data_IF_388207757680
#
_entry.id   IF_388207757680
#
_cell.length_a   1.000
_cell.length_b   1.000
_cell.length_c   1.000
_cell.angle_alpha   90.00
_cell.angle_beta   90.00
_cell.angle_gamma   90.00
#
_symmetry.space_group_name_H-M   'P 1'
#
loop_
_entity.id
_entity.type
_entity.pdbx_description
1 polymer ?
#
# COMPACT_ATOMS: atom_id res chain seq x y z
N UNK A 1 6.71 -1.81 -1.40
CA UNK A 1 7.53 -2.58 -2.66
C UNK A 1 8.49 -1.16 -2.87
N UNK A 2 9.74 -1.06 -2.91
CA UNK A 2 10.31 -0.49 -3.79
C UNK A 2 11.68 -0.25 -4.56
N UNK A 3 12.03 0.66 -5.21
CA UNK A 3 13.25 -0.10 -6.22
C UNK A 3 13.79 1.51 -6.58
N UNK A 4 14.86 1.01 -6.69
CA UNK A 4 15.96 2.29 -7.37
C UNK A 4 16.10 2.48 -8.78
N UNK A 5 15.58 3.63 -9.38
CA UNK A 5 15.64 4.00 -10.61
C UNK A 5 17.01 5.11 -10.63
N UNK A 6 17.70 5.24 -11.30
CA UNK A 6 18.89 6.17 -11.68
C UNK A 6 19.03 6.90 -9.93
N UNK A 7 19.66 5.81 -8.79
CA UNK A 7 20.18 6.58 -7.58
C UNK A 7 18.60 7.10 -6.78
N UNK A 8 17.84 6.87 -7.18
CA UNK A 8 16.71 7.39 -6.43
C UNK A 8 16.13 6.43 -6.27
N UNK A 9 15.03 6.45 -5.11
CA UNK A 9 13.96 5.55 -4.49
C UNK A 9 12.85 6.16 -4.68
N UNK A 10 12.18 4.93 -5.75
CA UNK A 10 11.04 5.01 -5.59
C UNK A 10 9.53 4.06 -4.81
N UNK A 11 8.86 4.22 -4.80
CA UNK A 11 7.73 3.32 -3.89
C UNK A 11 6.28 2.85 -4.46
N UNK A 12 6.39 2.14 -4.32
CA UNK A 12 4.94 1.46 -5.16
C UNK A 12 3.53 1.61 -4.11
N UNK A 13 2.53 2.41 -4.65
CA UNK A 13 1.65 3.03 -3.85
C UNK A 13 0.52 2.13 -5.41
N UNK A 14 -1.11 1.66 -4.33
CA UNK A 14 -1.81 1.76 -4.89
C UNK A 14 -3.08 2.64 -4.54
N UNK A 15 -3.83 3.14 -5.89
CA UNK A 15 -5.05 3.92 -5.48
C UNK A 15 -6.04 2.96 -4.84
N UNK A 16 -6.91 3.26 -3.66
CA UNK A 16 -8.48 2.85 -3.57
C UNK A 16 -9.41 2.66 -4.97
N UNK A 17 -10.13 1.93 -4.72
CA UNK A 17 -11.68 1.78 -6.45
C UNK A 17 -12.53 2.25 -5.42
N UNK A 18 -13.44 2.45 -6.05
CA UNK A 18 -14.88 2.58 -5.99
C UNK A 18 -15.12 4.48 -6.34
N UNK A 19 -16.31 4.94 -5.76
CA UNK A 19 -16.69 6.49 -6.53
C UNK A 19 -16.23 7.46 -5.82
N UNK A 20 -16.16 6.93 -4.12
CA UNK A 20 -15.57 7.83 -3.12
C UNK A 20 -14.39 8.27 -3.59
N UNK A 21 -13.42 7.39 -4.11
CA UNK A 21 -11.78 7.66 -4.54
C UNK A 21 -12.03 7.93 -5.72
N UNK A 22 -12.83 8.19 -6.64
CA UNK A 22 -12.45 8.10 -8.23
C UNK A 22 -11.40 9.50 -8.23
N UNK A 23 -11.93 10.60 -7.90
CA UNK A 23 -11.58 11.66 -7.92
C UNK A 23 -10.27 12.25 -7.17
N UNK A 24 -10.17 11.50 -6.21
CA UNK A 24 -9.54 11.89 -5.34
C UNK A 24 -7.63 11.45 -5.80
N UNK A 25 -6.73 12.50 -5.39
CA UNK A 25 -5.30 12.02 -5.30
C UNK A 25 -4.43 12.48 -4.46
N UNK A 26 -4.53 13.29 -3.79
CA UNK A 26 -3.50 13.69 -3.05
C UNK A 26 -4.07 13.35 -1.73
N UNK A 27 -2.98 12.64 -0.61
CA UNK A 27 -3.49 12.46 0.83
C UNK A 27 -4.38 10.86 -0.12
N UNK A 28 -4.85 10.21 -0.92
CA UNK A 28 -5.29 9.44 -1.48
C UNK A 28 -5.13 7.87 -1.41
N UNK A 29 -3.78 7.71 -1.55
CA UNK A 29 -2.66 6.49 -2.12
C UNK A 29 -2.39 5.99 -0.96
N UNK A 30 -1.97 4.56 -0.99
CA UNK A 30 -1.71 3.79 0.42
C UNK A 30 -0.26 2.71 -0.16
N UNK A 31 -0.16 2.11 0.76
CA UNK A 31 0.67 1.07 0.50
C UNK A 31 -0.30 0.04 0.40
N UNK A 32 0.03 -1.06 -0.40
CA UNK A 32 -0.96 -2.09 -0.03
C UNK A 32 -1.26 -3.05 1.23
N UNK A 33 -2.40 -3.27 1.59
CA UNK A 33 -2.50 -3.38 3.16
C UNK A 33 -3.73 -4.33 3.45
N UNK A 34 -3.87 -4.86 4.45
CA UNK A 34 -5.32 -5.28 4.77
C UNK A 34 -4.95 -5.93 6.32
N UNK A 35 -5.99 -6.35 6.85
CA UNK A 35 -6.23 -6.93 8.22
C UNK A 35 -6.00 -8.37 8.19
N UNK A 36 -5.05 -9.70 9.15
CA UNK A 36 -4.74 -10.53 9.48
C UNK A 36 -5.89 -11.10 10.00
N UNK A 37 -6.62 -12.35 9.98
CA UNK A 37 -6.87 -13.22 11.18
C UNK A 37 -6.51 -13.79 12.05
N UNK A 38 -7.23 -13.80 13.24
CA UNK A 38 -6.28 -14.50 14.63
C UNK A 38 -5.40 -15.56 14.08
N UNK A 39 -4.49 -15.60 14.60
CA UNK A 39 -3.40 -16.68 14.21
C UNK A 39 -2.65 -16.71 12.61
N UNK A 40 -2.86 -15.76 11.93
CA UNK A 40 -2.59 -15.64 10.78
C UNK A 40 -1.65 -14.81 11.52
N UNK A 41 0.37 -15.55 10.49
CA UNK A 41 1.50 -14.49 10.41
C UNK A 41 1.42 -13.17 10.23
N UNK A 42 1.55 -12.05 10.79
CA UNK A 42 1.81 -10.41 10.02
C UNK A 42 2.28 -10.63 8.75
N UNK A 43 3.12 -11.36 8.75
CA UNK A 43 3.94 -10.99 7.19
C UNK A 43 3.54 -12.20 6.12
N UNK A 44 2.91 -13.26 6.48
CA UNK A 44 2.08 -14.18 5.57
C UNK A 44 0.64 -13.16 5.10
N UNK A 45 0.14 -12.42 6.04
CA UNK A 45 -0.64 -11.75 5.87
C UNK A 45 -0.35 -10.99 4.79
N UNK A 46 0.50 -9.92 5.32
CA UNK A 46 0.84 -8.70 4.23
C UNK A 46 1.60 -9.13 2.47
N UNK A 47 1.83 -10.05 2.92
CA UNK A 47 2.11 -10.99 1.65
C UNK A 47 0.63 -11.35 0.75
N UNK A 48 0.05 -11.76 0.90
CA UNK A 48 -1.10 -12.21 0.87
C UNK A 48 -1.75 -10.89 0.14
N UNK A 49 -2.18 -9.85 1.34
CA UNK A 49 -2.89 -8.94 0.84
C UNK A 49 -2.00 -8.08 -0.38
N UNK A 50 -0.89 -8.22 -0.64
CA UNK A 50 -0.13 -7.96 -1.38
C UNK A 50 -0.70 -8.47 -2.82
N UNK A 51 -0.53 -9.62 -2.85
CA UNK A 51 -0.83 -10.07 -4.21
C UNK A 51 -2.34 -10.42 -4.55
N UNK A 52 -3.34 -9.95 -3.48
CA UNK A 52 -4.99 -9.69 -3.69
C UNK A 52 -5.09 -8.38 -4.57
N UNK A 53 -4.34 -7.44 -3.39
CA UNK A 53 -4.79 -6.22 -4.18
C UNK A 53 -3.97 -5.77 -5.66
N UNK A 54 -3.16 -6.75 -5.67
CA UNK A 54 -1.98 -5.92 -7.04
C UNK A 54 -2.24 -6.91 -7.79
N UNK A 55 -2.42 -8.48 -7.78
CA UNK A 55 -2.18 -9.41 -8.63
C UNK A 55 -0.55 -9.89 -8.50
N UNK A 56 0.53 -9.35 -8.07
CA UNK A 56 1.58 -9.73 -8.53
C UNK A 56 2.20 -10.19 -6.91
N UNK A 57 3.20 -11.07 -7.28
CA UNK A 57 3.98 -11.79 -6.36
C UNK A 57 4.80 -11.03 -5.75
N UNK A 58 5.74 -11.15 -4.66
CA UNK A 58 6.58 -10.30 -4.34
C UNK A 58 7.93 -11.74 -4.37
N UNK A 59 9.24 -11.25 -4.11
CA UNK A 59 9.81 -11.97 -2.79
C UNK A 59 10.21 -12.52 -2.06
N UNK A 60 10.70 -13.11 -1.39
CA UNK A 60 10.38 -13.60 0.43
C UNK A 60 11.68 -12.71 1.11
N UNK A 61 12.42 -11.68 0.63
CA UNK A 61 13.09 -10.86 1.45
C UNK A 61 12.36 -9.76 2.04
N UNK A 62 11.33 -9.54 3.03
CA UNK A 62 11.05 -8.93 3.41
C UNK A 62 11.61 -8.57 4.86
N UNK A 63 11.84 -7.51 4.94
CA UNK A 63 12.56 -6.40 6.13
C UNK A 63 11.59 -5.37 7.07
N UNK A 64 11.70 -6.04 7.99
CA UNK A 64 10.65 -5.44 9.20
C UNK A 64 10.89 -3.62 9.60
N UNK A 65 9.60 -2.65 9.17
CA UNK A 65 10.79 -1.49 9.24
C UNK A 65 9.94 -1.43 10.49
N UNK A 66 8.99 -1.70 10.93
CA UNK A 66 8.79 -1.33 12.51
C UNK A 66 6.95 -1.04 12.03
N UNK A 67 6.40 -0.85 13.60
CA UNK A 67 5.05 -0.43 13.79
C UNK A 67 4.58 1.20 13.66
N UNK A 68 3.50 1.37 12.44
CA UNK A 68 3.28 3.21 12.67
C UNK A 68 1.52 3.00 13.73
N UNK A 69 1.05 3.79 14.23
CA UNK A 69 0.05 3.99 14.61
C UNK A 69 -0.80 4.73 13.89
N UNK A 70 -1.87 4.28 13.02
CA UNK A 70 -2.57 4.73 12.25
C UNK A 70 -4.24 5.66 12.65
N UNK A 71 -5.04 6.66 12.11
CA UNK A 71 -6.45 7.12 12.82
C UNK A 71 -6.92 6.08 13.42
N UNK A 72 -7.44 6.71 14.71
CA UNK A 72 -8.59 5.56 15.63
C UNK A 72 -7.72 5.27 16.11
N UNK A 73 -6.00 5.14 16.24
CA UNK A 73 -5.20 4.60 17.51
C UNK A 73 -4.38 2.95 17.13
N UNK A 74 -4.95 2.51 16.14
CA UNK A 74 -4.70 0.93 15.93
C UNK A 74 -2.83 1.07 14.67
N UNK A 75 -2.22 0.00 15.47
CA UNK A 75 -1.22 -0.17 15.13
C UNK A 75 -1.03 -0.93 13.87
N UNK A 76 -0.03 -0.80 13.08
CA UNK A 76 -0.05 -1.47 11.83
C UNK A 76 1.28 -1.70 11.71
N UNK A 77 1.65 -3.15 11.46
CA UNK A 77 3.33 -3.50 11.37
C UNK A 77 3.45 -3.01 9.67
N UNK A 78 4.79 -2.68 9.48
CA UNK A 78 5.15 -2.49 8.12
C UNK A 78 6.06 -2.99 8.05
N UNK A 79 6.63 -3.63 6.75
CA UNK A 79 6.95 -4.53 5.90
C UNK A 79 7.66 -3.94 4.37
N UNK A 80 8.94 -3.78 4.14
CA UNK A 80 9.68 -3.44 3.19
C UNK A 80 9.81 -4.82 2.33
N UNK A 81 9.94 -4.47 1.35
CA UNK A 81 10.18 -5.50 -0.03
C UNK A 81 11.06 -4.79 -1.09
N UNK A 82 12.29 -5.01 -1.65
CA UNK A 82 13.13 -4.65 -2.84
C UNK A 82 12.09 -5.34 -4.01
N UNK A 83 11.75 -4.63 -5.27
CA UNK A 83 11.26 -5.59 -6.54
C UNK A 83 10.63 -4.34 -7.54
N UNK A 84 9.95 -5.00 -8.56
CA UNK A 84 9.76 -3.85 -9.20
C UNK A 84 8.55 -4.63 -10.45
N UNK A 85 8.02 -4.12 -10.58
CA UNK A 85 6.57 -4.31 -11.63
C UNK A 85 6.09 -3.30 -12.17
N UNK A 86 5.41 -3.99 -12.89
CA UNK A 86 4.78 -2.95 -14.06
C UNK A 86 3.15 -2.13 -13.56
N UNK A 87 2.86 -1.40 -13.31
CA UNK A 87 1.72 -0.52 -12.47
C UNK A 87 0.69 -0.90 -13.41
N UNK A 88 0.78 -1.17 -14.55
CA UNK A 88 -0.47 -1.42 -15.93
C UNK A 88 -0.97 -2.81 -15.79
N UNK A 89 -0.21 -3.47 -15.16
CA UNK A 89 -0.81 -4.57 -15.12
C UNK A 89 -1.14 -5.16 -14.02
N UNK A 90 -1.54 -4.13 -12.93
CA UNK A 90 -2.73 -4.52 -11.63
C UNK A 90 -3.52 -5.30 -12.00
N UNK A 91 -4.23 -6.30 -11.03
CA UNK A 91 -5.34 -6.64 -10.86
C UNK A 91 -5.40 -6.82 -9.48
N UNK A 92 -6.98 -6.30 -8.80
CA UNK A 92 -7.07 -6.46 -7.56
C UNK A 92 -8.16 -7.23 -7.46
N UNK A 93 -8.61 -7.74 -6.41
CA UNK A 93 -9.22 -8.09 -6.37
C UNK A 93 -10.64 -7.17 -6.06
N UNK A 94 -11.70 -8.22 -5.94
CA UNK A 94 -13.08 -7.18 -5.83
C UNK A 94 -13.86 -7.26 -3.98
N UNK A 95 -14.23 -6.20 -4.08
CA UNK A 95 -15.19 -6.09 -2.99
C UNK A 95 -16.34 -5.89 -3.03
N UNK A 96 -17.47 -5.68 -2.23
CA UNK A 96 -18.51 -5.19 -2.42
C UNK A 96 -18.67 -4.03 -1.49
N UNK A 97 -19.52 -2.77 -1.72
CA UNK A 97 -19.88 -1.81 -0.80
C UNK A 97 -21.51 -1.19 -1.01
N UNK A 98 -21.40 -0.54 -0.31
CA UNK A 98 -23.49 0.39 -0.01
C UNK A 98 -22.57 1.55 -0.61
N UNK A 99 -23.48 2.02 -2.14
CA UNK A 99 -23.16 3.22 -2.57
C UNK A 99 -24.56 3.59 -3.63
N UNK A 100 -25.06 4.82 -3.24
CA UNK A 100 -24.46 5.20 -2.31
C UNK A 100 -24.96 5.22 -0.43
N UNK A 101 -23.90 6.33 0.11
CA UNK A 101 -24.16 5.45 1.49
C UNK A 101 -25.47 5.65 1.91
N UNK A 102 -25.81 4.90 2.75
CA UNK A 102 -26.84 4.53 3.53
C UNK A 102 -28.58 4.51 2.08
N UNK A 103 -27.80 3.88 1.16
CA UNK A 103 -28.91 3.69 0.17
C UNK A 103 -29.47 2.06 0.19
N UNK A 104 -28.90 1.03 1.21
CA UNK A 104 -28.96 -0.25 0.72
C UNK A 104 -28.65 -0.73 -0.41
N UNK A 105 -28.04 -0.25 -1.47
CA UNK A 105 -27.41 -0.72 -2.56
C UNK A 105 -26.23 -0.90 -2.66
N UNK A 106 -26.08 -2.04 -2.83
CA UNK A 106 -24.72 -2.91 -2.85
C UNK A 106 -23.93 -2.75 -4.30
N UNK A 107 -22.90 -2.70 -4.60
CA UNK A 107 -22.32 -2.63 -5.80
C UNK A 107 -20.67 -3.58 -5.36
N UNK A 108 -20.06 -3.80 -6.68
CA UNK A 108 -18.99 -4.90 -6.32
C UNK A 108 -17.66 -3.72 -7.19
N UNK A 109 -16.95 -3.06 -6.58
CA UNK A 109 -15.59 -2.46 -6.92
C UNK A 109 -14.25 -3.22 -6.74
N UNK A 110 -13.25 -2.72 -7.48
CA UNK A 110 -12.16 -3.46 -7.40
C UNK A 110 -11.63 -2.79 -5.76
N UNK A 111 -11.05 -3.56 -4.98
CA UNK A 111 -9.94 -2.74 -4.07
C UNK A 111 -9.41 -1.49 -4.22
N UNK A 112 -8.44 -2.21 -5.14
CA UNK A 112 -7.50 -0.68 -6.13
C UNK A 112 -7.66 -0.74 -7.79
N UNK A 113 -7.85 0.51 -8.03
CA UNK A 113 -8.22 0.76 -9.03
C UNK A 113 -7.35 0.86 -9.98
N UNK A 114 -5.99 1.43 -9.32
CA UNK A 114 -4.43 1.86 -9.87
C UNK A 114 -3.65 1.89 -9.38
N UNK A 115 -2.45 1.87 -9.57
CA UNK A 115 -1.20 1.72 -8.91
C UNK A 115 0.13 2.54 -9.81
N UNK A 116 0.87 2.95 -9.41
CA UNK A 116 2.12 4.09 -9.93
C UNK A 116 2.97 3.60 -8.91
N UNK A 117 4.35 4.18 -9.53
CA UNK A 117 5.55 4.26 -8.81
C UNK A 117 5.94 5.88 -8.30
N UNK A 118 6.42 6.04 -7.21
CA UNK A 118 6.26 7.44 -7.03
C UNK A 118 7.71 7.94 -6.03
N UNK A 119 8.62 8.95 -6.71
CA UNK A 119 9.77 8.89 -5.88
C UNK A 119 9.31 9.54 -4.38
N UNK A 120 10.10 10.14 -3.53
CA UNK A 120 9.95 9.88 -1.79
C UNK A 120 9.33 11.23 -1.69
N UNK A 121 9.55 12.33 -2.15
CA UNK A 121 8.88 13.47 -2.12
C UNK A 121 7.23 13.74 -3.14
N UNK A 122 7.01 13.10 -4.32
CA UNK A 122 5.69 12.65 -4.84
C UNK A 122 4.87 11.76 -3.51
N UNK A 123 5.53 10.50 -3.06
CA UNK A 123 4.59 9.73 -2.25
C UNK A 123 4.21 10.66 -1.14
N UNK A 124 5.07 11.43 -0.25
CA UNK A 124 4.70 12.24 0.50
C UNK A 124 3.55 12.71 0.42
N UNK A 125 3.35 13.38 -0.82
CA UNK A 125 2.20 14.17 -1.06
C UNK A 125 1.16 13.46 -1.41
N UNK A 126 1.07 12.05 -2.09
CA UNK A 126 0.23 11.29 -2.31
C UNK A 126 -0.67 10.18 -1.29
N UNK A 127 0.13 9.80 -0.54
CA UNK A 127 -0.12 8.97 0.75
C UNK A 127 -0.85 9.49 1.55
N UNK A 128 -1.37 8.66 2.06
CA UNK A 128 -2.61 8.93 3.28
C UNK A 128 -1.39 9.22 4.27
N UNK A 129 -1.91 10.48 5.38
CA UNK A 129 -1.67 11.22 6.04
C UNK A 129 -1.07 9.89 7.09
N UNK A 130 -1.74 9.14 7.68
CA UNK A 130 -1.74 8.27 8.39
C UNK A 130 -0.41 7.21 8.49
N UNK A 131 0.15 7.07 6.91
CA UNK A 131 1.03 6.09 6.70
C UNK A 131 1.94 6.90 5.96
N UNK A 132 2.21 8.36 6.03
CA UNK A 132 3.23 9.07 5.89
C UNK A 132 4.60 8.79 6.91
N UNK A 133 4.44 8.59 8.05
CA UNK A 133 5.46 8.12 8.88
C UNK A 133 6.44 6.72 8.63
N UNK A 134 5.60 5.90 7.20
CA UNK A 134 6.49 4.67 6.74
C UNK A 134 7.54 5.13 5.65
N UNK A 135 7.56 6.10 4.90
CA UNK A 135 8.26 6.79 4.11
C UNK A 135 9.82 7.15 4.98
N UNK A 136 9.40 7.66 6.09
CA UNK A 136 10.58 8.04 6.86
C UNK A 136 11.05 6.63 7.45
N UNK A 137 10.55 5.80 8.26
CA UNK A 137 10.84 4.62 8.04
C UNK A 137 12.10 3.71 7.28
N UNK A 138 11.23 3.93 6.12
CA UNK A 138 11.89 3.22 4.72
C UNK A 138 13.54 4.15 4.31
N UNK A 139 13.56 5.29 4.81
CA UNK A 139 14.25 6.25 4.36
C UNK A 139 15.48 6.12 5.37
N UNK A 140 15.30 5.53 6.54
CA UNK A 140 16.08 5.44 7.79
C UNK A 140 17.00 4.21 7.90
N UNK A 141 16.07 3.08 6.94
CA UNK A 141 16.39 1.75 6.66
C UNK A 141 17.44 1.82 5.99
N UNK A 142 17.06 2.57 4.61
CA UNK A 142 17.93 2.58 3.47
C UNK A 142 19.23 3.18 3.53
N UNK A 143 18.98 4.24 4.97
CA UNK A 143 20.43 5.01 4.50
C UNK A 143 21.43 3.74 5.94
N UNK A 144 20.84 3.13 6.81
CA UNK A 144 21.19 2.21 7.48
C UNK A 144 22.48 1.27 6.23
N UNK A 145 21.65 0.65 5.40
CA UNK A 145 22.18 -0.28 4.69
C UNK A 145 23.27 0.15 3.80
N UNK A 146 23.18 1.62 3.30
CA UNK A 146 24.08 2.24 2.55
C UNK A 146 25.74 2.51 3.59
N UNK A 147 25.66 2.71 4.85
CA UNK A 147 26.67 2.63 5.48
C UNK A 147 27.45 1.23 5.72
#
# INVERSE_FOLDING_TARGET
MYRLRELKVEVFLVHPGGPFWAKKDLGAWSIPKGEYASGEDPLDAARREFAEETGFETGEDFIPLGTIKQAGGKLVSVWVVEGDCDPAQIRSNLCTIEWPPRSGIKIEIPEVDRAAWFKLDEARERILKSQAPMLDLLLAHLKEVAT
#
